data_IF_224391044037
#
_entry.id   IF_224391044037
#
_cell.length_a   1.000
_cell.length_b   1.000
_cell.length_c   1.000
_cell.angle_alpha   90.00
_cell.angle_beta   90.00
_cell.angle_gamma   90.00
#
_symmetry.space_group_name_H-M   'P 1'
#
loop_
_entity.id
_entity.type
_entity.pdbx_description
1 polymer ?
#
# COMPACT_ATOMS: atom_id res chain seq x y z
N UNK A 1 11.08 -11.08 -3.38
CA UNK A 1 9.60 -10.91 -2.95
C UNK A 1 9.13 -10.35 -3.92
N UNK A 2 7.83 -10.49 -4.30
CA UNK A 2 7.15 -9.86 -5.10
C UNK A 2 6.57 -8.04 -4.33
N UNK A 3 7.23 -7.18 -5.42
CA UNK A 3 6.63 -5.64 -5.10
C UNK A 3 5.22 -5.78 -5.44
N UNK A 4 4.67 -5.79 -6.03
CA UNK A 4 3.35 -5.37 -5.87
C UNK A 4 2.47 -6.05 -4.72
N UNK A 5 2.61 -7.51 -4.15
CA UNK A 5 2.12 -7.66 -2.82
C UNK A 5 3.03 -6.83 -1.46
N UNK A 6 4.16 -6.33 -1.38
CA UNK A 6 4.50 -5.79 -0.79
C UNK A 6 4.10 -4.29 -0.71
N UNK A 7 3.92 -4.02 -1.43
CA UNK A 7 3.00 -2.30 -1.68
C UNK A 7 1.34 -2.04 -1.47
N UNK A 8 1.06 -3.77 -1.76
CA UNK A 8 -0.41 -3.54 -1.20
C UNK A 8 -0.78 -3.47 0.44
N UNK A 9 0.42 -4.59 0.30
CA UNK A 9 0.28 -4.62 2.31
C UNK A 9 0.50 -3.46 2.79
N UNK A 10 1.57 -2.35 2.19
CA UNK A 10 1.94 -1.03 3.15
C UNK A 10 -0.11 -0.33 2.54
N UNK A 11 -0.45 -0.01 1.49
CA UNK A 11 -1.65 0.45 1.26
C UNK A 11 -2.51 -0.07 2.23
N UNK A 12 -3.30 -1.37 2.13
CA UNK A 12 -3.52 -1.84 3.26
C UNK A 12 -3.10 -1.48 4.78
N UNK A 13 -2.16 -1.16 5.10
CA UNK A 13 -1.98 -1.18 6.24
C UNK A 13 -2.26 0.57 6.69
N UNK A 14 -1.62 1.50 5.61
CA UNK A 14 -2.38 3.04 5.84
C UNK A 14 -3.77 2.95 5.89
N UNK A 15 -4.37 2.32 4.99
CA UNK A 15 -5.88 2.25 5.32
C UNK A 15 -6.51 1.97 6.64
N UNK A 16 -6.29 0.93 7.14
CA UNK A 16 -6.45 0.34 8.46
C UNK A 16 -5.98 1.04 9.80
N UNK A 17 -5.07 1.91 9.21
CA UNK A 17 -4.23 2.71 10.51
C UNK A 17 -5.03 3.45 11.53
N UNK A 18 -5.01 3.42 12.75
CA UNK A 18 -5.71 3.36 14.03
C UNK A 18 -5.63 5.50 14.07
N UNK A 19 -4.34 5.68 13.60
CA UNK A 19 -3.92 7.08 14.37
C UNK A 19 -3.27 7.61 12.93
N UNK A 20 -2.79 8.72 12.66
CA UNK A 20 -2.55 9.93 11.71
C UNK A 20 -0.86 9.07 11.87
N UNK A 21 0.16 9.05 12.66
CA UNK A 21 1.24 8.68 12.81
C UNK A 21 1.28 7.46 12.22
N UNK A 22 0.49 6.77 12.33
CA UNK A 22 0.83 5.07 11.83
C UNK A 22 0.36 4.85 10.15
N UNK A 23 -0.92 6.18 9.98
CA UNK A 23 -0.70 6.16 8.98
C UNK A 23 0.03 6.70 7.87
N UNK A 24 1.11 7.89 8.12
CA UNK A 24 2.29 8.48 7.65
C UNK A 24 2.82 7.25 7.07
N UNK A 25 3.44 6.74 8.09
CA UNK A 25 4.36 5.60 8.76
C UNK A 25 4.49 4.60 7.25
N UNK A 26 3.19 4.34 7.26
CA UNK A 26 2.59 3.06 6.36
C UNK A 26 2.97 3.83 4.80
N UNK A 27 2.15 4.87 4.75
CA UNK A 27 2.11 5.77 3.47
C UNK A 27 3.90 5.96 2.91
N UNK A 28 4.53 6.11 3.77
CA UNK A 28 5.58 6.43 3.59
C UNK A 28 6.54 5.15 3.15
N UNK A 29 6.35 3.85 3.47
CA UNK A 29 6.42 2.87 3.01
C UNK A 29 6.08 2.56 1.64
N UNK A 30 4.67 2.80 1.48
CA UNK A 30 4.12 2.74 0.06
C UNK A 30 4.72 3.07 -0.81
N UNK A 31 5.05 4.43 -0.36
CA UNK A 31 6.01 5.41 -1.36
C UNK A 31 7.50 4.96 -1.89
N UNK A 32 7.80 4.63 -0.60
CA UNK A 32 9.03 4.18 -1.08
C UNK A 32 9.12 2.68 -1.80
N UNK A 33 8.46 2.10 -1.58
CA UNK A 33 7.94 0.64 -2.48
C UNK A 33 7.87 0.70 -3.72
N UNK A 34 6.68 1.49 -3.69
CA UNK A 34 6.50 2.05 -5.30
C UNK A 34 7.28 3.10 -6.19
N UNK A 35 8.02 3.57 -5.81
CA UNK A 35 9.08 4.09 -6.22
C UNK A 35 10.04 2.88 -7.36
N UNK A 36 10.16 1.98 -6.59
CA UNK A 36 10.33 0.54 -8.02
C UNK A 36 9.74 -0.17 -8.42
N UNK A 37 8.36 0.08 -8.24
CA UNK A 37 7.25 -0.73 -9.06
C UNK A 37 6.87 0.42 -10.47
N UNK A 38 6.16 -0.23 -11.25
CA UNK A 38 5.31 0.23 -12.61
C UNK A 38 4.06 0.76 -12.10
N UNK A 39 3.84 1.66 -12.77
CA UNK A 39 2.67 2.15 -12.82
C UNK A 39 1.45 1.29 -12.69
N UNK A 40 1.40 -0.15 -13.70
CA UNK A 40 0.37 -0.82 -13.67
C UNK A 40 0.49 -1.60 -12.28
N UNK A 41 2.11 -1.61 -11.81
CA UNK A 41 2.04 -2.95 -10.35
C UNK A 41 1.06 -2.25 -9.48
N UNK A 42 1.58 -0.41 -9.50
CA UNK A 42 0.90 0.33 -8.51
C UNK A 42 -0.59 0.54 -8.33
N UNK A 43 -1.08 0.74 -9.68
CA UNK A 43 -2.47 0.83 -9.83
C UNK A 43 -3.07 -0.83 -9.27
N UNK A 44 -2.50 -1.83 -9.73
CA UNK A 44 -3.13 -2.93 -8.83
C UNK A 44 -2.95 -3.15 -7.40
N UNK A 45 -1.84 -2.99 -6.95
CA UNK A 45 -1.82 -3.00 -5.73
C UNK A 45 -2.84 -1.65 -4.79
N UNK A 46 -3.54 -0.55 -5.71
CA UNK A 46 -4.21 0.10 -4.60
C UNK A 46 -5.37 -0.66 -5.22
N UNK A 47 -5.42 -0.97 -5.85
CA UNK A 47 -7.29 -1.43 -6.03
C UNK A 47 -7.10 -3.00 -5.30
N UNK A 48 -6.38 -3.76 -4.85
CA UNK A 48 -6.20 -4.94 -3.95
C UNK A 48 -6.19 -4.56 -2.46
N UNK A 49 -5.67 -3.32 -2.61
CA UNK A 49 -5.58 -2.78 -0.76
C UNK A 49 -7.11 -2.58 -0.44
N UNK A 50 -8.01 -1.80 -1.45
CA UNK A 50 -8.93 -1.04 -1.30
C UNK A 50 -10.07 -2.77 -1.14
N UNK A 51 -9.76 -3.44 -1.89
CA UNK A 51 -10.63 -4.69 -1.83
C UNK A 51 -10.85 -4.98 -0.20
N UNK A 52 -9.48 -5.71 0.14
CA UNK A 52 -9.03 -6.10 1.27
C UNK A 52 -10.05 -4.89 2.32
N UNK A 53 -9.79 -4.02 2.57
CA UNK A 53 -9.96 -2.95 3.36
C UNK A 53 -11.36 -3.05 3.74
N UNK A 54 -12.18 -2.98 2.49
CA UNK A 54 -14.14 -3.80 2.08
C UNK A 54 -14.34 -5.39 3.18
N UNK A 55 -13.18 -5.91 2.69
CA UNK A 55 -13.86 -7.21 3.20
C UNK A 55 -14.10 -7.17 4.67
#
# INVERSE_FOLDING_TARGET
>A
MNSTLALTRALFLALLAPDQARADRAIALAESIGAGCTQKQVATAKRNAAKLARA
#
